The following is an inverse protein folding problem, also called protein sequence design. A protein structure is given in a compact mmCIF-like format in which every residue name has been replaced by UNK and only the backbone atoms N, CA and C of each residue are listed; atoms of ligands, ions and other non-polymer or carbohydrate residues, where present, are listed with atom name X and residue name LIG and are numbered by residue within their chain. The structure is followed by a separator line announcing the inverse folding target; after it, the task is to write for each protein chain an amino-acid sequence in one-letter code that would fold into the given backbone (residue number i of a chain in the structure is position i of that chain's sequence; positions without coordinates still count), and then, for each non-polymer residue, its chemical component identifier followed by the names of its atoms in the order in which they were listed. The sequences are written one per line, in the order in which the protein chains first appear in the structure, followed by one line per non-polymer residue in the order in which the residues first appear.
data_IF_384235070482
#
_entry.id   IF_384235070482
#
_cell.length_a   1.000
_cell.length_b   1.000
_cell.length_c   1.000
_cell.angle_alpha   90.00
_cell.angle_beta   90.00
_cell.angle_gamma   90.00
#
_symmetry.space_group_name_H-M   'P 1'
#
loop_
_entity.id
_entity.type
_entity.pdbx_description
1 polymer ?
#
# COMPACT_ATOMS: atom_id res chain seq x y z
N UNK A 1 1.20 -22.59 -21.53
CA UNK A 1 0.74 -21.62 -21.45
C UNK A 1 1.10 -20.59 -19.98
N UNK A 2 2.57 -19.85 -20.13
CA UNK A 2 2.83 -19.44 -19.20
C UNK A 2 2.70 -17.88 -19.62
N UNK A 3 2.71 -17.38 -21.16
CA UNK A 3 3.11 -16.10 -21.24
C UNK A 3 1.70 -14.89 -20.85
N UNK A 4 0.62 -15.32 -20.99
CA UNK A 4 -0.41 -14.88 -21.00
C UNK A 4 -1.28 -14.77 -19.54
N UNK A 5 -0.55 -15.46 -18.67
CA UNK A 5 -0.82 -15.95 -17.13
C UNK A 5 0.45 -14.86 -16.75
N UNK A 6 1.14 -14.49 -16.78
CA UNK A 6 2.69 -13.57 -16.78
C UNK A 6 1.87 -12.18 -16.75
N UNK A 7 1.63 -11.73 -17.80
CA UNK A 7 0.64 -10.35 -18.49
C UNK A 7 -0.27 -10.35 -17.73
N UNK A 8 -1.14 -10.85 -17.44
CA UNK A 8 -2.13 -10.37 -16.81
C UNK A 8 -2.20 -10.16 -15.16
N UNK A 9 -1.38 -10.84 -14.53
CA UNK A 9 -0.26 -10.67 -13.07
C UNK A 9 0.47 -9.14 -13.36
N UNK A 10 0.95 -9.05 -14.34
CA UNK A 10 2.07 -7.92 -13.94
C UNK A 10 0.50 -6.46 -14.83
N UNK A 11 -0.15 -6.89 -15.49
CA UNK A 11 -1.54 -5.71 -16.16
C UNK A 11 -2.12 -5.73 -13.77
N UNK A 12 -2.84 -6.38 -13.53
CA UNK A 12 -3.20 -6.42 -12.73
C UNK A 12 -2.25 -5.93 -10.93
N UNK A 13 -0.69 -6.02 -10.96
CA UNK A 13 -0.04 -5.51 -10.61
C UNK A 13 0.15 -3.99 -10.86
N UNK A 14 0.39 -3.32 -11.66
CA UNK A 14 0.82 -2.24 -11.95
C UNK A 14 -1.07 -1.28 -12.29
N UNK A 15 -1.60 -1.92 -12.72
CA UNK A 15 -2.93 -1.57 -12.30
C UNK A 15 -3.83 -1.02 -10.95
N UNK A 16 -2.91 -1.84 -9.81
CA UNK A 16 -3.31 -1.72 -8.06
C UNK A 16 -2.59 -0.74 -8.24
N UNK A 17 -1.05 -0.44 -8.26
CA UNK A 17 -0.28 0.52 -7.67
C UNK A 17 -1.07 2.17 -7.96
N UNK A 18 -1.81 2.43 -9.38
CA UNK A 18 -2.41 3.47 -9.38
C UNK A 18 -3.78 3.83 -9.40
N UNK A 19 -4.56 3.01 -8.58
CA UNK A 19 -5.79 3.18 -8.65
C UNK A 19 -5.86 4.40 -7.43
N UNK A 20 -6.79 5.43 -7.42
CA UNK A 20 -6.67 6.09 -6.87
C UNK A 20 -7.67 5.61 -5.34
N UNK A 21 -7.01 6.50 -4.59
CA UNK A 21 -7.85 6.38 -3.33
C UNK A 21 -9.23 7.16 -3.52
N UNK A 22 -10.18 7.14 -2.56
CA UNK A 22 -11.28 7.95 -2.55
C UNK A 22 -11.38 9.19 -2.61
N UNK A 23 -10.06 9.14 -1.00
CA UNK A 23 -10.17 10.79 -0.39
C UNK A 23 -8.58 11.32 -0.50
N UNK A 24 -8.19 11.90 -1.13
CA UNK A 24 -6.81 12.03 -0.83
C UNK A 24 -6.68 12.65 0.27
N UNK A 25 -5.08 12.24 1.16
CA UNK A 25 -4.48 12.98 2.24
C UNK A 25 -3.55 13.39 2.23
N UNK A 26 -3.35 14.96 2.63
CA UNK A 26 -2.36 16.04 2.25
C UNK A 26 -1.58 16.56 3.20
N UNK A 27 -0.50 16.30 3.23
CA UNK A 27 0.08 16.28 4.57
C UNK A 27 1.45 17.24 3.74
N UNK A 28 1.68 18.36 3.86
CA UNK A 28 2.34 19.64 3.70
C UNK A 28 2.73 19.83 2.11
N UNK A 29 3.92 19.22 1.86
CA UNK A 29 4.88 19.12 0.34
C UNK A 29 4.52 17.59 -0.26
N UNK A 30 3.38 16.74 0.68
CA UNK A 30 2.90 15.35 -0.07
C UNK A 30 1.60 14.99 0.04
N UNK A 31 1.56 14.63 -0.96
CA UNK A 31 -0.06 13.81 -1.19
C UNK A 31 -0.10 12.08 -1.38
N UNK A 32 -1.43 11.52 -0.40
CA UNK A 32 -1.34 10.10 -0.78
C UNK A 32 -2.84 10.28 -1.64
N UNK A 33 -2.75 9.45 -2.93
CA UNK A 33 -3.58 9.53 -3.81
C UNK A 33 -3.37 8.39 -4.29
N UNK A 34 -2.67 7.55 -4.56
CA UNK A 34 -3.02 6.35 -5.09
C UNK A 34 -2.59 5.28 -4.55
N UNK A 35 -2.60 3.87 -4.86
CA UNK A 35 -2.73 2.36 -3.57
C UNK A 35 -1.33 2.56 -3.07
N UNK A 36 0.09 2.64 -4.05
CA UNK A 36 0.97 3.19 -3.93
C UNK A 36 1.01 3.95 -3.27
N UNK A 37 0.85 5.35 -3.27
CA UNK A 37 1.14 6.07 -1.85
C UNK A 37 0.85 5.57 -0.50
N UNK A 38 -0.56 5.31 -0.21
CA UNK A 38 -1.22 4.86 0.93
C UNK A 38 0.22 3.58 1.47
N UNK A 39 0.13 2.24 0.55
CA UNK A 39 0.95 1.34 1.12
C UNK A 39 2.63 2.39 1.28
N UNK A 40 3.22 3.14 0.76
CA UNK A 40 4.10 3.94 0.77
C UNK A 40 4.17 4.57 2.07
N UNK A 41 3.23 5.01 2.59
CA UNK A 41 2.65 5.86 3.57
C UNK A 41 2.73 5.34 5.05
N UNK A 42 1.86 4.12 5.07
CA UNK A 42 1.89 3.37 6.10
C UNK A 42 3.60 2.64 6.37
N UNK A 43 3.87 2.49 5.67
CA UNK A 43 5.53 1.65 6.10
C UNK A 43 6.15 3.08 6.38
N UNK A 44 6.53 3.95 5.98
CA UNK A 44 7.39 5.02 6.58
C UNK A 44 7.09 5.62 7.37
N UNK A 45 5.62 6.23 8.39
CA UNK A 45 5.22 6.11 9.48
C UNK A 45 5.69 5.35 10.34
N UNK A 46 5.57 3.73 10.52
CA UNK A 46 5.90 2.61 10.95
C UNK A 46 7.70 2.81 11.16
N UNK A 47 8.01 2.74 10.24
CA UNK A 47 9.01 2.85 9.87
C UNK A 47 10.09 4.07 11.24
N UNK A 48 9.50 4.89 11.56
CA UNK A 48 10.15 6.44 11.63
C UNK A 48 9.75 6.13 12.81
N UNK A 49 8.47 5.05 13.49
CA UNK A 49 8.23 4.79 14.92
C UNK A 49 9.08 3.89 15.36
N UNK A 50 9.58 2.97 14.39
CA UNK A 50 10.69 1.99 14.99
C UNK A 50 12.11 2.78 15.05
N UNK A 51 12.41 3.88 15.10
CA UNK A 51 13.95 4.59 15.41
C UNK A 51 14.27 3.90 14.06
N UNK A 52 13.98 3.43 12.78
CA UNK A 52 14.59 3.28 11.11
C UNK A 52 14.07 4.10 10.44
N UNK A 53 14.25 5.33 10.41
CA UNK A 53 13.28 6.45 9.72
C UNK A 53 14.06 6.11 8.05
N UNK A 54 12.71 6.05 7.36
CA UNK A 54 13.09 6.10 5.98
C UNK A 54 12.00 6.84 5.28
N UNK A 55 12.57 7.51 3.78
CA UNK A 55 12.03 8.10 3.31
C UNK A 55 10.98 7.87 1.84
N UNK A 56 9.70 8.35 1.90
CA UNK A 56 8.43 7.73 1.22
C UNK A 56 9.05 6.81 -0.22
N UNK A 57 9.65 8.28 -0.99
CA UNK A 57 10.65 8.18 -2.02
C UNK A 57 11.38 6.75 -2.09
N UNK A 58 12.14 6.20 -1.30
CA UNK A 58 13.04 5.39 -0.71
C UNK A 58 12.39 3.95 -0.89
N UNK A 59 10.92 3.93 0.07
CA UNK A 59 10.10 3.08 0.32
C UNK A 59 9.38 2.08 -1.21
N UNK A 60 9.10 3.36 -1.72
CA UNK A 60 8.36 3.26 -3.21
C UNK A 60 9.31 2.36 -4.63
N UNK A 61 10.82 2.98 -4.35
CA UNK A 61 11.93 1.80 -5.17
C UNK A 61 12.09 0.78 -4.32
N UNK A 62 11.47 -0.05 -3.33
CA UNK A 62 12.21 -0.99 -2.76
C UNK A 62 10.94 -2.15 -2.33
N UNK A 63 10.05 -1.77 -2.91
CA UNK A 63 8.30 -2.62 -2.63
C UNK A 63 8.74 -4.27 -3.39
N UNK A 64 9.10 -5.14 -2.61
CA UNK A 64 8.87 -6.40 -3.73
C UNK A 64 7.30 -7.17 -3.29
N UNK A 65 6.86 -6.49 -4.74
CA UNK A 65 5.48 -6.39 -5.22
C UNK A 65 5.39 -7.88 -5.30
N UNK A 66 4.28 -8.33 -5.33
CA UNK A 66 3.28 -9.62 -5.91
C UNK A 66 2.19 -9.67 -6.06
N UNK A 67 1.43 -10.78 -7.16
CA UNK A 67 0.12 -11.15 -7.10
C UNK A 67 0.15 -12.14 -6.85
N UNK A 68 -0.76 -12.81 -6.24
CA UNK A 68 -1.48 -13.98 -5.39
C UNK A 68 -3.30 -14.00 -5.91
N UNK A 69 -3.42 -15.31 -6.63
CA UNK A 69 -4.98 -15.65 -7.04
C UNK A 69 -5.45 -16.20 -5.83
N UNK A 70 -6.59 -15.79 -5.69
CA UNK A 70 -7.44 -16.66 -4.19
C UNK A 70 -8.35 -17.21 -5.02
N UNK A 71 -9.48 -16.97 -5.86
CA UNK A 71 -9.88 -17.52 -6.69
C UNK A 71 -10.33 -17.49 -7.48
N UNK A 72 -11.11 -17.59 -8.57
CA UNK A 72 -11.47 -17.01 -10.05
C UNK A 72 -11.55 -15.48 -9.99
N UNK A 73 -10.91 -14.77 -10.84
CA UNK A 73 -11.45 -13.37 -10.74
C UNK A 73 -10.77 -12.33 -9.58
N UNK A 74 -10.20 -12.96 -8.48
CA UNK A 74 -9.97 -12.50 -7.25
C UNK A 74 -7.94 -12.57 -6.69
N UNK A 75 -7.67 -11.81 -6.33
CA UNK A 75 -6.22 -11.72 -5.99
C UNK A 75 -6.14 -11.11 -4.89
N UNK A 76 -4.68 -11.37 -4.33
CA UNK A 76 -3.98 -10.44 -3.39
C UNK A 76 -2.91 -10.25 -4.13
N UNK A 77 -2.97 -8.34 -3.92
CA UNK A 77 -1.57 -7.82 -4.46
C UNK A 77 -0.57 -7.35 -2.99
N UNK A 78 0.25 -7.52 -2.72
CA UNK A 78 0.90 -7.17 -1.87
C UNK A 78 2.30 -6.35 -2.09
N UNK A 79 2.84 -5.61 -0.87
CA UNK A 79 3.98 -4.77 -1.69
C UNK A 79 4.63 -4.69 -0.04
N UNK A 80 5.56 -5.52 -0.26
CA UNK A 80 5.95 -6.39 1.18
C UNK A 80 7.67 -5.36 1.03
N UNK A 81 7.75 -4.73 2.41
CA UNK A 81 8.87 -3.77 2.38
C UNK A 81 9.53 -4.77 4.14
N UNK A 82 10.74 -4.78 3.78
CA UNK A 82 11.30 -5.54 5.33
C UNK A 82 10.64 -6.41 5.86
N UNK A 83 9.97 -6.55 6.94
CA UNK A 83 9.07 -7.29 8.03
C UNK A 83 7.97 -7.03 7.68
N UNK A 84 7.29 -5.92 7.04
CA UNK A 84 6.12 -5.04 6.82
C UNK A 84 5.57 -5.97 5.51
N UNK A 85 4.13 -6.50 5.45
CA UNK A 85 3.42 -6.56 4.21
C UNK A 85 2.05 -5.75 4.06
N UNK A 86 2.05 -5.28 3.10
CA UNK A 86 0.67 -4.32 3.11
C UNK A 86 0.15 -5.47 1.63
N UNK A 87 -1.26 -5.94 2.20
CA UNK A 87 -2.12 -6.47 1.45
C UNK A 87 -3.36 -5.88 1.11
N UNK A 88 -3.37 -6.08 -0.21
CA UNK A 88 -4.51 -5.16 -1.04
C UNK A 88 -5.44 -6.75 -1.51
N UNK A 89 -6.77 -6.71 -1.33
CA UNK A 89 -7.57 -7.45 -1.93
C UNK A 89 -8.34 -6.90 -3.22
N UNK A 90 -8.05 -7.26 -4.80
CA UNK A 90 -8.47 -6.73 -5.74
C UNK A 90 -9.43 -7.90 -6.39
N UNK A 91 -10.54 -7.37 -6.98
CA UNK A 91 -11.25 -8.22 -8.02
C UNK A 91 -10.72 -7.32 -9.33
N UNK A 92 -10.79 -8.95 -10.21
CA UNK A 92 -10.79 -8.10 -11.22
C UNK A 92 -11.82 -8.43 -12.38
N UNK A 93 -12.62 -7.75 -12.89
CA UNK A 93 -14.07 -7.53 -14.08
C UNK A 93 -13.72 -6.95 -15.11
N UNK A 94 -14.66 -7.61 -16.30
CA UNK A 94 -14.26 -6.76 -17.45
C UNK A 94 -13.25 -5.79 -18.12
N UNK A 95 -11.98 -6.69 -17.34
CA UNK A 95 -10.96 -6.20 -17.53
C UNK A 95 -10.23 -5.18 -16.65
N UNK A 96 -11.00 -4.43 -15.93
CA UNK A 96 -10.78 -3.50 -14.78
C UNK A 96 -10.64 -4.05 -13.86
N UNK A 97 -9.43 -3.70 -13.02
CA UNK A 97 -9.24 -3.43 -11.50
C UNK A 97 -9.38 -2.96 -10.71
N UNK A 98 -10.20 -3.54 -9.77
CA UNK A 98 -10.82 -2.97 -7.99
C UNK A 98 -10.37 -3.14 -7.20
N UNK A 99 -9.97 -2.15 -6.27
CA UNK A 99 -10.01 -2.65 -4.97
C UNK A 99 -11.07 -1.96 -3.85
N UNK A 100 -11.32 -2.28 -2.93
CA UNK A 100 -11.79 -1.72 -1.67
C UNK A 100 -10.60 -1.55 -0.96
N UNK A 101 -10.26 -0.11 -0.25
CA UNK A 101 -8.99 -0.61 0.41
C UNK A 101 -9.16 -0.12 1.63
N UNK A 102 -10.65 -0.56 2.09
CA UNK A 102 -11.44 -0.58 3.61
C UNK A 102 -10.73 -2.12 4.24
N UNK A 103 -10.56 -3.00 2.92
CA UNK A 103 -10.51 -4.36 3.37
C UNK A 103 -8.83 -4.28 2.99
N UNK A 104 -7.83 -3.73 2.99
CA UNK A 104 -6.56 -4.02 2.90
C UNK A 104 -6.18 -4.02 4.30
N UNK A 105 -4.65 -4.78 4.33
CA UNK A 105 -4.15 -5.06 5.85
C UNK A 105 -3.06 -4.59 5.46
N UNK A 106 -1.99 -4.16 6.68
CA UNK A 106 -0.86 -4.20 7.41
C UNK A 106 -0.14 -5.78 7.89
N UNK A 107 0.32 -6.75 6.96
CA UNK A 107 0.94 -7.54 8.07
C UNK A 107 2.33 -7.76 8.75
N UNK A 108 2.65 -7.52 10.01
CA UNK A 108 3.96 -7.61 10.62
C UNK A 108 3.70 -7.85 11.93
N UNK A 109 5.27 -8.71 12.09
CA UNK A 109 5.46 -9.47 12.90
C UNK A 109 4.15 -10.43 13.67
N UNK A 110 3.63 -11.23 12.46
CA UNK A 110 2.77 -12.27 12.55
C UNK A 110 1.40 -11.72 12.97
N UNK A 111 1.52 -10.57 13.16
CA UNK A 111 0.55 -9.44 13.43
C UNK A 111 -0.43 -8.93 12.39
N UNK A 112 -1.74 -9.06 11.93
CA UNK A 112 -2.44 -8.46 10.73
C UNK A 112 -3.03 -7.15 11.61
N UNK A 113 -3.11 -5.93 11.00
CA UNK A 113 -3.51 -4.64 11.39
C UNK A 113 -4.99 -4.36 10.53
N UNK A 114 -6.03 -4.31 10.41
CA UNK A 114 -7.06 -3.38 9.23
C UNK A 114 -6.82 -2.39 9.12
N UNK A 115 -6.64 -1.72 7.55
CA UNK A 115 -5.86 -0.81 7.64
C UNK A 115 -7.22 0.34 8.02
N UNK A 116 -8.56 -0.10 7.58
CA UNK A 116 -10.10 1.02 8.25
C UNK A 116 -9.46 1.32 9.69
N UNK A 117 -8.97 0.45 10.33
CA UNK A 117 -8.88 0.37 12.03
C UNK A 117 -7.66 1.56 12.65
N UNK A 118 -6.72 1.31 11.71
CA UNK A 118 -5.43 2.17 11.91
C UNK A 118 -5.22 3.59 10.93
N UNK A 119 -6.02 3.65 10.06
CA UNK A 119 -5.40 4.63 9.39
C UNK A 119 -5.80 5.65 9.87
N UNK A 120 -7.13 6.41 10.56
CA UNK A 120 -7.64 7.36 11.16
C UNK A 120 -6.91 8.04 11.90
N UNK A 121 -6.12 7.07 12.91
CA UNK A 121 -4.91 7.64 14.28
C UNK A 121 -3.95 7.63 13.48
N UNK A 122 -3.56 7.26 12.22
CA UNK A 122 -1.96 7.57 12.03
C UNK A 122 -2.19 8.77 11.61
N UNK A 123 -3.01 9.13 10.84
CA UNK A 123 -3.33 10.31 9.63
C UNK A 123 -3.23 11.56 10.57
N UNK A 124 -3.70 11.35 12.08
CA UNK A 124 -3.95 12.22 13.13
C UNK A 124 -2.59 12.49 13.27
N UNK A 125 -1.80 11.08 14.29
CA UNK A 125 -0.34 11.69 14.66
C UNK A 125 0.43 12.30 13.64
N UNK A 126 0.60 11.94 12.41
CA UNK A 126 1.17 13.04 11.29
C UNK A 126 1.19 13.97 11.36
N UNK A 127 -0.04 14.05 11.30
CA UNK A 127 -0.26 16.01 11.00
C UNK A 127 0.11 16.66 12.20
N UNK A 128 -0.19 15.87 13.42
CA UNK A 128 0.54 16.83 14.56
C UNK A 128 1.68 16.88 15.12
N UNK A 129 2.27 15.71 14.36
CA UNK A 129 3.83 15.77 14.90
C UNK A 129 4.71 15.93 13.99
N UNK A 130 5.68 16.75 13.90
CA UNK A 130 6.75 17.14 13.14
C UNK A 130 7.77 16.49 12.63
N UNK A 131 7.67 15.20 13.66
CA UNK A 131 9.12 14.27 13.45
C UNK A 131 8.61 12.90 12.16
N UNK A 132 6.86 13.66 11.73
CA UNK A 132 7.48 12.64 10.01
C UNK A 132 7.86 13.29 8.84
N UNK A 133 7.90 15.11 8.90
CA UNK A 133 7.32 16.34 7.51
C UNK A 133 8.85 15.63 6.74
N UNK A 134 9.91 15.26 7.66
CA UNK A 134 11.14 15.00 6.71
C UNK A 134 10.95 13.77 6.09
N UNK A 135 10.64 12.45 6.59
CA UNK A 135 10.45 11.44 5.67
C UNK A 135 9.42 11.28 4.71
N UNK A 136 8.29 12.43 4.74
CA UNK A 136 7.32 12.23 3.28
C UNK A 136 7.61 12.90 2.32
N UNK A 137 8.99 13.68 2.24
CA UNK A 137 8.89 14.16 0.99
C UNK A 137 9.93 12.98 -0.14
#
# INVERSE_FOLDING_TARGET
MGLTACKEKERILESTKDIPINENIVFNDYSVETVEDLAAFLVTVTEVENNKPVTITKVKKTFDWKVEEQEKDSYIVSAKYRDSTFKIPVTLSNNRVYTDIGYASVERNDEVYPLGSILPDLITEVQNDPKYQDYLK
#
